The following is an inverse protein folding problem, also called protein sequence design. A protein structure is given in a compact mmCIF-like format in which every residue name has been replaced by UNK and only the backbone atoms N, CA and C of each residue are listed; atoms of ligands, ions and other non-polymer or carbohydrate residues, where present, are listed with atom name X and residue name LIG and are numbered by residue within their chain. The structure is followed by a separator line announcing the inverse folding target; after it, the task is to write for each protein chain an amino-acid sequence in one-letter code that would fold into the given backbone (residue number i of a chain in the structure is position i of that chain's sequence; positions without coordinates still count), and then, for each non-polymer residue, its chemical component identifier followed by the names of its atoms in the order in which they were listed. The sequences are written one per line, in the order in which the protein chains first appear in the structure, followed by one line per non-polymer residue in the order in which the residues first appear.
data_IF_349992650934
#
_entry.id   IF_349992650934
#
_cell.length_a   1.000
_cell.length_b   1.000
_cell.length_c   1.000
_cell.angle_alpha   90.00
_cell.angle_beta   90.00
_cell.angle_gamma   90.00
#
_symmetry.space_group_name_H-M   'P 1'
#
loop_
_entity.id
_entity.type
_entity.pdbx_description
1 polymer ?
#
# COMPACT_ATOMS: atom_id res chain seq x y z
N UNK A 1 -46.17 39.49 22.19
CA UNK A 1 -46.55 38.43 23.31
C UNK A 1 -46.39 37.27 22.90
N UNK A 2 -45.81 37.03 24.01
CA UNK A 2 -45.18 35.16 23.97
C UNK A 2 -46.82 34.34 24.34
N UNK A 3 -46.74 33.34 23.58
CA UNK A 3 -48.13 32.50 24.13
C UNK A 3 -47.80 31.59 24.93
N UNK A 4 -48.74 31.39 25.82
CA UNK A 4 -48.80 30.66 26.84
C UNK A 4 -48.74 29.31 27.12
N UNK A 5 -47.92 28.58 27.87
CA UNK A 5 -48.27 26.75 28.68
C UNK A 5 -48.90 26.45 28.01
N UNK A 6 -50.18 26.65 27.55
CA UNK A 6 -51.25 25.60 27.51
C UNK A 6 -51.59 24.84 26.11
N UNK A 7 -50.76 25.76 25.15
CA UNK A 7 -50.92 25.44 23.73
C UNK A 7 -49.96 24.26 23.58
N UNK A 8 -49.10 24.09 24.27
CA UNK A 8 -47.82 23.29 24.21
C UNK A 8 -48.28 21.65 24.50
N UNK A 9 -49.35 21.47 25.29
CA UNK A 9 -49.88 20.44 25.83
C UNK A 9 -50.96 19.36 25.32
N UNK A 10 -51.80 20.16 23.85
CA UNK A 10 -52.74 19.36 23.60
C UNK A 10 -52.41 19.12 22.14
N UNK A 11 -51.21 19.56 21.56
CA UNK A 11 -50.56 18.65 20.40
C UNK A 11 -49.65 17.39 20.59
N UNK A 12 -49.55 17.15 21.63
CA UNK A 12 -49.20 15.44 22.64
C UNK A 12 -49.72 14.59 22.75
N UNK A 13 -50.79 14.51 22.58
CA UNK A 13 -51.85 13.16 22.78
C UNK A 13 -52.64 12.71 21.25
N UNK A 14 -52.22 13.00 20.37
CA UNK A 14 -52.78 12.78 19.11
C UNK A 14 -52.35 11.55 18.32
N UNK A 15 -50.52 11.41 18.31
CA UNK A 15 -50.47 10.42 17.92
C UNK A 15 -49.70 9.39 18.49
N UNK A 16 -50.33 8.33 18.89
CA UNK A 16 -49.69 6.71 19.16
C UNK A 16 -51.01 6.09 18.37
N UNK A 17 -50.57 5.69 17.13
CA UNK A 17 -50.72 4.39 16.49
C UNK A 17 -49.85 3.46 16.32
N UNK A 18 -49.90 2.54 16.80
CA UNK A 18 -49.78 1.63 16.87
C UNK A 18 -49.03 0.66 15.69
N UNK A 19 -47.69 0.62 16.39
CA UNK A 19 -46.95 -0.17 14.74
C UNK A 19 -46.48 -1.00 15.13
N UNK A 20 -47.11 -2.31 14.89
CA UNK A 20 -47.30 -3.99 14.62
C UNK A 20 -46.11 -4.56 14.66
N UNK A 21 -45.71 -5.52 15.53
CA UNK A 21 -44.53 -5.84 15.50
C UNK A 21 -44.83 -7.15 14.53
N UNK A 22 -43.59 -7.29 13.55
CA UNK A 22 -43.36 -8.81 12.31
C UNK A 22 -42.80 -9.82 13.24
N UNK A 23 -43.73 -10.37 13.91
CA UNK A 23 -42.73 -11.73 14.56
C UNK A 23 -42.68 -12.83 13.22
N UNK A 24 -41.50 -12.99 13.19
CA UNK A 24 -40.80 -14.30 12.47
C UNK A 24 -41.18 -15.41 12.81
N UNK A 25 -41.38 -16.73 12.18
CA UNK A 25 -41.62 -17.72 12.84
C UNK A 25 -40.40 -18.63 12.65
N UNK A 26 -39.56 -19.13 14.21
CA UNK A 26 -39.10 -19.58 14.48
C UNK A 26 -39.34 -21.16 14.40
N UNK A 27 -39.27 -21.83 13.38
CA UNK A 27 -39.00 -23.32 13.52
C UNK A 27 -37.74 -23.64 13.11
N UNK A 28 -37.08 -25.02 13.58
CA UNK A 28 -37.13 -25.95 14.01
C UNK A 28 -36.27 -27.13 13.84
N UNK A 29 -36.03 -27.86 15.07
CA UNK A 29 -34.49 -28.70 15.00
C UNK A 29 -35.29 -29.90 13.99
N UNK A 30 -34.06 -30.15 13.11
CA UNK A 30 -34.20 -31.42 12.43
C UNK A 30 -33.31 -32.55 11.61
N UNK A 31 -32.57 -32.81 12.26
CA UNK A 31 -31.22 -33.71 12.02
C UNK A 31 -31.71 -35.08 11.01
N UNK A 32 -30.54 -35.38 10.02
CA UNK A 32 -30.51 -36.62 9.03
C UNK A 32 -31.04 -37.23 8.22
N UNK A 33 -30.23 -36.85 7.18
CA UNK A 33 -29.96 -38.28 6.72
C UNK A 33 -28.92 -38.59 5.66
N UNK A 34 -28.16 -39.34 5.84
CA UNK A 34 -27.02 -40.26 4.95
C UNK A 34 -28.24 -41.06 3.55
N UNK A 35 -27.92 -40.89 2.38
CA UNK A 35 -28.19 -42.11 2.31
C UNK A 35 -27.46 -41.79 0.37
N UNK A 36 -26.22 -42.40 -0.27
CA UNK A 36 -25.84 -43.34 -0.77
C UNK A 36 -26.86 -43.53 -2.11
N UNK A 37 -26.01 -43.47 -2.98
CA UNK A 37 -25.71 -44.22 -4.37
C UNK A 37 -26.94 -44.64 -5.39
N UNK A 38 -26.90 -44.51 -6.55
CA UNK A 38 -25.53 -45.10 -7.18
C UNK A 38 -26.38 -44.96 -8.86
N UNK A 39 -25.33 -45.66 -10.05
CA UNK A 39 -25.32 -45.48 -11.19
C UNK A 39 -25.63 -44.75 -12.42
N UNK A 40 -25.05 -44.72 -13.70
CA UNK A 40 -24.00 -45.65 -14.02
C UNK A 40 -24.25 -44.45 -15.82
N UNK A 41 -22.63 -44.47 -16.30
CA UNK A 41 -21.74 -45.42 -16.51
C UNK A 41 -21.11 -44.86 -17.67
N UNK A 42 -19.25 -45.35 -17.52
CA UNK A 42 -18.39 -46.08 -18.55
C UNK A 42 -18.09 -44.56 -19.79
N UNK A 43 -16.74 -44.19 -20.18
CA UNK A 43 -16.25 -45.16 -20.66
C UNK A 43 -14.75 -45.41 -20.35
N UNK A 44 -13.75 -46.02 -19.27
CA UNK A 44 -12.44 -46.70 -20.05
C UNK A 44 -10.99 -46.63 -19.88
N UNK A 45 -10.79 -46.59 -19.10
CA UNK A 45 -9.35 -47.14 -18.89
C UNK A 45 -7.79 -47.00 -20.23
N UNK A 46 -6.93 -47.94 -19.37
CA UNK A 46 -6.20 -47.62 -18.55
C UNK A 46 -4.64 -47.31 -18.81
N UNK A 47 -4.03 -47.14 -17.25
CA UNK A 47 -2.69 -47.55 -16.98
C UNK A 47 -1.79 -47.66 -17.68
N UNK A 48 -0.35 -46.62 -16.83
CA UNK A 48 1.02 -47.80 -16.13
C UNK A 48 1.60 -46.95 -15.59
N UNK A 49 2.01 -46.67 -14.05
CA UNK A 49 3.13 -46.06 -13.40
C UNK A 49 4.01 -47.60 -13.38
N UNK A 50 5.21 -47.77 -13.30
CA UNK A 50 6.14 -48.43 -12.87
C UNK A 50 7.66 -47.77 -12.72
N UNK A 51 8.34 -48.27 -11.19
CA UNK A 51 9.39 -48.22 -10.73
C UNK A 51 10.54 -47.63 -11.59
N UNK A 52 11.65 -46.76 -11.19
CA UNK A 52 13.27 -46.72 -10.68
C UNK A 52 14.19 -47.47 -11.39
N UNK A 53 15.06 -46.38 -11.61
CA UNK A 53 16.76 -46.99 -11.83
C UNK A 53 17.44 -46.70 -12.45
N UNK A 54 18.49 -45.83 -12.22
CA UNK A 54 19.92 -45.60 -13.24
C UNK A 54 20.32 -45.70 -14.29
N UNK A 55 20.80 -44.67 -14.77
CA UNK A 55 22.69 -44.52 -14.84
C UNK A 55 22.51 -44.40 -16.69
N UNK A 56 22.73 -43.29 -17.27
CA UNK A 56 23.78 -43.07 -18.36
C UNK A 56 23.73 -41.51 -18.64
N UNK A 57 25.09 -40.72 -18.34
CA UNK A 57 25.38 -39.37 -18.94
C UNK A 57 25.19 -39.69 -20.86
N UNK A 58 25.43 -39.08 -21.46
CA UNK A 58 25.91 -38.77 -22.85
C UNK A 58 26.80 -37.80 -23.22
N UNK A 59 28.06 -38.74 -23.05
CA UNK A 59 29.41 -37.68 -23.91
C UNK A 59 29.30 -36.97 -24.99
N UNK A 60 29.85 -36.06 -25.09
CA UNK A 60 30.35 -35.55 -26.37
C UNK A 60 29.90 -35.97 -27.75
N UNK A 61 29.51 -34.91 -28.54
CA UNK A 61 29.63 -35.02 -30.03
C UNK A 61 30.16 -33.67 -30.64
N UNK A 62 30.81 -33.74 -31.21
CA UNK A 62 32.33 -33.51 -31.99
C UNK A 62 31.95 -32.48 -32.87
N UNK A 63 32.68 -31.47 -33.25
CA UNK A 63 32.63 -30.77 -34.37
C UNK A 63 32.88 -31.15 -35.70
N UNK A 64 31.50 -30.84 -36.33
CA UNK A 64 32.05 -30.88 -37.82
C UNK A 64 31.86 -29.85 -38.65
N UNK A 65 33.31 -29.10 -38.91
CA UNK A 65 33.58 -28.25 -40.02
C UNK A 65 32.48 -27.51 -40.98
N UNK A 66 31.97 -26.61 -41.45
CA UNK A 66 31.62 -25.21 -42.05
C UNK A 66 33.22 -24.28 -42.50
N UNK A 67 33.63 -24.55 -43.70
CA UNK A 67 34.35 -23.20 -43.34
C UNK A 67 33.52 -21.74 -43.66
N UNK A 68 34.58 -21.09 -43.47
CA UNK A 68 33.80 -19.68 -43.75
C UNK A 68 34.75 -19.11 -45.01
N UNK A 69 33.83 -18.43 -46.21
CA UNK A 69 34.45 -17.53 -47.45
C UNK A 69 34.61 -16.40 -47.12
N UNK A 70 35.52 -15.68 -47.30
CA UNK A 70 36.23 -14.22 -47.02
C UNK A 70 35.93 -13.13 -47.94
N UNK A 71 35.42 -12.18 -47.62
CA UNK A 71 35.92 -10.73 -47.61
C UNK A 71 36.11 -9.80 -47.11
N UNK A 72 36.74 -8.85 -47.05
CA UNK A 72 37.64 -8.54 -46.23
C UNK A 72 37.55 -6.94 -46.41
N UNK A 73 37.89 -6.51 -44.94
CA UNK A 73 37.80 -5.21 -44.68
C UNK A 73 36.25 -3.94 -43.83
N UNK A 74 36.21 -4.51 -43.11
CA UNK A 74 35.99 -2.48 -41.96
C UNK A 74 36.06 -3.49 -40.39
N UNK A 75 37.10 -3.96 -40.12
CA UNK A 75 36.84 -3.40 -38.64
C UNK A 75 37.55 -1.91 -38.38
N UNK A 76 36.60 -1.10 -37.96
CA UNK A 76 36.31 -0.05 -37.15
C UNK A 76 35.07 1.13 -38.12
N UNK A 77 34.32 0.84 -36.88
CA UNK A 77 33.01 1.60 -36.91
C UNK A 77 31.91 0.92 -36.62
N UNK A 78 31.14 -0.23 -36.01
CA UNK A 78 29.90 -0.82 -35.95
C UNK A 78 30.08 -1.47 -34.66
N UNK A 79 30.63 -0.99 -33.33
CA UNK A 79 30.48 -1.33 -32.38
C UNK A 79 30.33 -0.15 -30.98
N UNK A 80 30.62 1.32 -31.89
CA UNK A 80 30.43 2.09 -31.03
C UNK A 80 29.04 3.51 -31.57
N UNK A 81 28.30 2.64 -32.43
CA UNK A 81 26.65 2.75 -32.91
C UNK A 81 25.35 2.51 -32.07
N UNK A 82 25.09 1.36 -31.38
CA UNK A 82 24.72 0.57 -30.25
C UNK A 82 24.88 1.43 -28.99
N UNK A 83 25.89 1.78 -28.26
CA UNK A 83 26.13 1.99 -27.11
C UNK A 83 25.47 3.74 -26.76
N UNK A 84 25.81 4.21 -27.93
CA UNK A 84 25.74 5.84 -27.86
C UNK A 84 23.73 5.93 -27.99
N UNK A 85 22.71 4.90 -28.88
CA UNK A 85 21.54 5.09 -28.84
C UNK A 85 21.12 4.58 -27.20
N UNK A 86 21.41 3.74 -26.34
CA UNK A 86 21.13 3.36 -25.22
C UNK A 86 21.21 3.81 -23.97
N UNK A 87 22.43 5.28 -24.24
CA UNK A 87 22.54 6.48 -23.63
C UNK A 87 21.61 7.14 -23.86
N UNK A 88 21.16 7.90 -25.22
CA UNK A 88 20.73 8.82 -25.56
C UNK A 88 19.74 8.71 -25.55
N UNK A 89 18.79 7.21 -25.01
CA UNK A 89 17.45 7.16 -24.70
C UNK A 89 17.27 7.16 -22.99
N UNK A 90 18.31 6.77 -22.23
CA UNK A 90 18.26 6.98 -20.96
C UNK A 90 18.33 8.83 -20.42
N UNK A 91 19.06 9.12 -21.46
CA UNK A 91 19.12 10.50 -21.14
C UNK A 91 17.75 11.64 -21.34
N UNK A 92 17.56 10.88 -22.45
CA UNK A 92 16.15 11.65 -23.04
C UNK A 92 15.09 11.10 -22.12
N UNK A 93 14.85 9.59 -21.32
CA UNK A 93 13.57 9.50 -20.10
C UNK A 93 14.22 10.27 -18.98
N UNK A 94 15.40 10.27 -18.36
CA UNK A 94 16.04 11.18 -17.30
C UNK A 94 15.20 12.39 -17.64
N UNK A 95 15.59 13.44 -18.37
CA UNK A 95 15.30 15.02 -18.77
C UNK A 95 13.68 14.88 -19.05
N UNK A 96 12.85 13.97 -19.38
CA UNK A 96 11.53 14.15 -19.44
C UNK A 96 10.89 13.62 -17.81
N UNK A 97 11.35 12.50 -17.19
CA UNK A 97 11.39 12.78 -16.06
C UNK A 97 11.42 13.55 -15.25
N UNK A 98 12.78 14.72 -15.13
CA UNK A 98 12.92 15.59 -14.34
C UNK A 98 11.90 17.34 -14.61
N UNK A 99 11.34 16.94 -16.17
CA UNK A 99 10.80 18.27 -16.45
C UNK A 99 9.65 18.19 -16.29
N UNK A 100 8.49 16.95 -15.99
CA UNK A 100 7.44 16.49 -15.06
C UNK A 100 7.57 17.02 -13.98
N UNK A 101 8.57 16.64 -13.07
CA UNK A 101 8.84 16.59 -11.65
C UNK A 101 8.65 18.05 -11.48
N UNK A 102 9.22 18.92 -11.87
CA UNK A 102 9.44 20.48 -11.87
C UNK A 102 7.96 21.18 -12.41
N UNK A 103 6.94 20.65 -13.09
CA UNK A 103 6.03 20.84 -13.48
C UNK A 103 4.49 20.53 -11.88
N UNK A 104 4.96 19.62 -11.72
CA UNK A 104 3.97 19.64 -10.41
C UNK A 104 4.88 20.43 -9.21
N UNK A 105 5.80 20.71 -9.00
CA UNK A 105 6.14 21.80 -8.08
C UNK A 105 5.06 23.00 -8.53
N UNK A 106 5.29 23.88 -9.48
CA UNK A 106 5.01 24.93 -9.88
C UNK A 106 3.22 24.78 -9.77
N UNK A 107 2.16 23.65 -9.86
CA UNK A 107 0.99 23.20 -9.85
C UNK A 107 0.64 23.61 -8.17
N UNK A 108 0.99 23.52 -7.13
CA UNK A 108 0.42 23.81 -6.39
C UNK A 108 0.57 25.15 -5.46
N UNK A 109 1.49 26.25 -6.17
CA UNK A 109 1.87 27.42 -6.12
C UNK A 109 0.78 28.37 -5.98
N UNK A 110 -0.31 27.44 -6.63
CA UNK A 110 -1.52 28.76 -7.14
C UNK A 110 -2.84 28.04 -6.78
N UNK A 111 -2.67 27.23 -5.84
CA UNK A 111 -3.84 26.39 -5.45
C UNK A 111 -3.65 26.36 -4.24
N UNK A 112 -5.31 26.30 -3.12
CA UNK A 112 -5.45 25.91 -2.13
C UNK A 112 -5.26 24.93 -1.38
N UNK A 113 -4.09 24.75 -0.73
CA UNK A 113 -3.60 23.39 -0.10
C UNK A 113 -3.94 23.75 1.50
N UNK A 114 -4.17 21.94 1.78
CA UNK A 114 -3.91 21.68 3.32
C UNK A 114 -2.76 21.68 3.61
N UNK A 115 -2.63 22.01 4.79
CA UNK A 115 -0.95 21.68 5.51
C UNK A 115 -1.52 20.54 6.55
N UNK A 116 -0.37 19.41 6.84
CA UNK A 116 -0.70 18.92 8.12
C UNK A 116 0.63 18.37 8.57
N UNK A 117 1.15 18.11 9.72
CA UNK A 117 2.47 17.38 10.44
C UNK A 117 2.04 15.94 10.76
N UNK A 118 2.94 15.20 10.72
CA UNK A 118 2.82 13.66 11.11
C UNK A 118 4.30 13.29 11.92
N UNK A 119 3.93 12.40 12.83
CA UNK A 119 5.36 12.25 13.87
C UNK A 119 5.59 10.70 13.83
N UNK A 120 6.32 10.33 14.03
CA UNK A 120 6.65 8.64 14.35
C UNK A 120 8.06 8.21 14.51
N UNK A 121 8.18 7.85 16.06
CA UNK A 121 9.56 8.01 16.13
C UNK A 121 9.97 9.46 16.41
N UNK A 122 11.37 9.37 15.99
CA UNK A 122 12.16 10.72 15.59
C UNK A 122 11.95 11.12 14.32
N UNK A 123 10.90 10.42 13.41
CA UNK A 123 10.81 10.80 12.13
C UNK A 123 9.65 12.18 12.29
N UNK A 124 9.40 13.12 11.37
CA UNK A 124 8.69 14.37 11.28
C UNK A 124 8.58 14.34 9.65
N UNK A 125 7.24 14.21 9.33
CA UNK A 125 6.91 14.96 8.01
C UNK A 125 5.63 16.09 8.17
N UNK A 126 5.90 16.77 7.18
CA UNK A 126 5.21 17.95 7.09
C UNK A 126 4.73 17.66 5.27
N UNK A 127 3.02 18.05 5.21
CA UNK A 127 2.51 17.25 4.01
C UNK A 127 1.57 18.34 3.39
N UNK A 128 2.15 18.53 2.24
CA UNK A 128 0.87 19.56 2.03
C UNK A 128 -0.44 18.64 0.88
N UNK A 129 -1.38 18.92 0.94
CA UNK A 129 -2.15 17.85 -0.30
C UNK A 129 -3.11 18.99 -1.05
N UNK A 130 -3.22 18.79 -1.90
CA UNK A 130 -4.11 19.43 -3.19
C UNK A 130 -4.66 18.65 -3.93
N UNK A 131 -6.31 19.07 -4.26
CA UNK A 131 -6.74 17.72 -5.19
C UNK A 131 -5.94 17.53 -6.57
N UNK A 132 -5.94 16.69 -7.39
CA UNK A 132 -5.61 16.33 -8.35
C UNK A 132 -4.71 14.99 -8.51
N UNK A 133 -4.12 14.06 -9.38
CA UNK A 133 -4.33 12.85 -10.23
C UNK A 133 -3.78 11.73 -9.12
N UNK A 134 -3.00 12.27 -7.93
CA UNK A 134 -2.51 11.29 -7.26
C UNK A 134 -0.90 11.06 -7.14
N UNK A 135 -0.55 12.23 -7.72
CA UNK A 135 1.35 12.07 -7.26
C UNK A 135 2.06 12.34 -6.35
N UNK A 136 2.85 11.80 -5.91
CA UNK A 136 3.47 11.51 -4.66
C UNK A 136 4.74 12.18 -4.77
N UNK A 137 5.33 13.23 -4.20
CA UNK A 137 6.58 13.33 -4.01
C UNK A 137 6.92 13.57 -2.80
N UNK A 138 8.02 13.10 -2.56
CA UNK A 138 8.86 13.39 -0.90
C UNK A 138 10.24 13.78 -1.20
N UNK A 139 10.42 14.60 -0.23
CA UNK A 139 11.97 15.49 -0.36
C UNK A 139 12.36 15.32 -1.53
N UNK A 140 11.99 16.69 -2.45
CA UNK A 140 12.09 16.30 -4.23
C UNK A 140 11.99 15.22 -5.01
N UNK A 141 12.14 14.34 -4.51
CA UNK A 141 12.05 12.78 -5.43
C UNK A 141 10.45 12.32 -5.50
N UNK A 142 10.51 11.07 -6.51
CA UNK A 142 9.61 10.34 -6.68
C UNK A 142 9.10 9.52 -4.94
N UNK A 143 7.99 9.91 -4.55
CA UNK A 143 8.02 8.96 -3.35
C UNK A 143 8.28 6.99 -3.56
N UNK A 144 8.07 6.50 -4.66
CA UNK A 144 8.28 5.31 -5.20
C UNK A 144 10.17 5.51 -4.93
N UNK A 145 10.80 6.35 -5.60
CA UNK A 145 12.31 5.97 -5.59
C UNK A 145 12.93 6.09 -3.90
N UNK A 146 12.19 7.39 -3.40
CA UNK A 146 12.81 7.72 -2.39
C UNK A 146 12.64 6.74 -1.45
N UNK A 147 11.29 5.61 -0.89
CA UNK A 147 11.00 4.79 -0.06
C UNK A 147 11.39 3.37 -1.27
N UNK A 148 12.47 3.02 -1.38
CA UNK A 148 13.28 1.82 -1.65
C UNK A 148 12.38 0.46 -2.15
N UNK A 149 11.65 0.46 -0.45
CA UNK A 149 10.81 -0.57 -0.21
C UNK A 149 9.21 -0.63 -0.90
N UNK A 150 9.55 -0.75 -1.72
CA UNK A 150 8.02 -0.65 -2.91
C UNK A 150 6.84 -1.25 -1.72
N UNK A 151 6.98 -2.27 -1.45
CA UNK A 151 5.30 -3.26 -0.96
C UNK A 151 5.13 -2.09 0.21
N UNK A 152 5.89 -2.53 1.27
CA UNK A 152 5.49 -1.45 2.82
C UNK A 152 5.16 0.04 2.28
N UNK A 153 5.78 0.33 1.20
CA UNK A 153 5.45 1.92 1.43
C UNK A 153 4.45 2.22 0.25
N UNK A 154 3.83 1.27 -0.44
CA UNK A 154 2.79 1.26 -1.09
C UNK A 154 1.12 0.82 0.16
N UNK A 155 1.74 0.02 0.48
CA UNK A 155 0.67 0.15 1.95
C UNK A 155 0.38 0.79 2.65
N UNK A 156 1.49 1.19 3.21
CA UNK A 156 1.27 2.54 4.30
C UNK A 156 0.78 3.96 3.86
N UNK A 157 1.34 4.53 2.96
CA UNK A 157 1.44 5.01 2.37
C UNK A 157 -0.15 5.30 1.34
N UNK A 158 -0.46 4.96 0.76
CA UNK A 158 -2.05 4.42 0.06
C UNK A 158 -3.05 4.45 1.19
N UNK A 159 -2.95 3.42 2.14
CA UNK A 159 -3.46 3.35 3.36
C UNK A 159 -5.14 4.26 3.78
N UNK A 160 -4.54 5.50 3.95
CA UNK A 160 -5.53 6.54 3.93
C UNK A 160 -6.52 7.07 2.74
N UNK A 161 -6.02 7.02 1.72
CA UNK A 161 -7.00 7.09 0.08
C UNK A 161 -7.68 5.66 0.38
N UNK A 162 -6.90 4.34 0.19
CA UNK A 162 -7.96 3.25 -0.04
C UNK A 162 -8.77 2.98 1.11
N UNK A 163 -8.90 3.69 2.43
CA UNK A 163 -9.83 3.41 3.60
C UNK A 163 -10.86 4.47 2.56
N UNK A 164 -10.86 5.57 1.91
CA UNK A 164 -11.67 6.61 1.72
C UNK A 164 -12.37 6.35 0.57
N UNK A 165 -11.39 5.44 -0.25
CA UNK A 165 -11.67 4.59 -2.10
C UNK A 165 -11.45 5.85 -2.95
N UNK A 166 -10.17 6.41 -2.23
CA UNK A 166 -9.49 8.17 -3.05
C UNK A 166 -8.56 7.91 -3.41
N UNK A 167 -8.23 7.04 -4.07
CA UNK A 167 -6.72 6.53 -4.42
C UNK A 167 -6.12 7.89 -4.77
N UNK A 168 -6.71 8.22 -6.21
CA UNK A 168 -6.17 8.87 -7.44
C UNK A 168 -6.69 10.44 -7.24
N UNK A 169 -6.94 10.75 -6.21
CA UNK A 169 -7.60 12.31 -6.22
C UNK A 169 -7.08 13.45 -5.88
N UNK A 170 -5.90 12.95 -5.30
CA UNK A 170 -4.44 13.66 -4.50
C UNK A 170 -2.87 13.83 -4.69
N UNK A 171 -2.68 15.04 -5.06
CA UNK A 171 -1.44 15.06 -4.96
C UNK A 171 -0.59 15.55 -3.82
N UNK A 172 0.48 14.86 -3.45
CA UNK A 172 0.99 15.17 -2.08
C UNK A 172 2.20 15.61 -2.14
N UNK A 173 2.68 16.47 -1.71
CA UNK A 173 3.64 16.84 -1.10
C UNK A 173 4.36 16.96 -0.07
N UNK A 174 5.58 16.09 0.25
CA UNK A 174 6.03 15.59 1.36
C UNK A 174 6.85 16.24 1.61
N UNK A 175 7.48 17.25 2.70
CA UNK A 175 8.97 17.10 3.41
C UNK A 175 9.05 16.27 4.58
N UNK A 176 10.48 15.41 4.77
CA UNK A 176 10.34 14.48 5.99
C UNK A 176 11.87 14.54 6.39
N UNK A 177 11.76 14.34 7.33
CA UNK A 177 13.31 14.64 8.15
C UNK A 177 13.13 13.88 9.59
N UNK A 178 14.37 13.60 9.69
CA UNK A 178 14.73 12.43 10.81
C UNK A 178 14.04 10.95 11.13
N UNK A 179 14.74 9.84 11.95
CA UNK A 179 14.48 8.54 11.72
C UNK A 179 14.77 7.78 10.67
N UNK A 180 14.00 6.52 10.90
CA UNK A 180 14.73 5.73 9.49
C UNK A 180 13.24 6.08 8.38
N UNK A 181 13.59 5.11 7.39
CA UNK A 181 12.58 5.00 6.27
C UNK A 181 11.04 4.33 6.66
N UNK A 182 11.06 3.91 7.23
CA UNK A 182 9.52 2.80 7.88
C UNK A 182 8.82 3.81 8.91
N UNK A 183 10.18 4.53 9.70
CA UNK A 183 9.65 5.61 10.49
C UNK A 183 8.74 6.90 10.01
N UNK A 184 9.65 7.09 8.97
CA UNK A 184 8.99 7.90 7.91
C UNK A 184 7.94 7.61 7.10
N UNK A 185 7.46 7.03 6.33
CA UNK A 185 6.67 6.40 6.51
C UNK A 185 5.03 6.29 6.85
N UNK A 186 5.32 5.91 7.97
CA UNK A 186 4.33 5.62 8.97
C UNK A 186 3.89 7.34 9.51
N UNK A 187 5.10 8.54 9.87
CA UNK A 187 4.81 9.85 9.81
C UNK A 187 4.15 10.77 8.71
N UNK A 188 4.15 10.13 7.75
CA UNK A 188 3.30 10.55 6.26
C UNK A 188 2.16 10.11 5.94
N UNK A 189 1.85 8.75 6.39
CA UNK A 189 0.32 8.30 6.37
C UNK A 189 -0.13 9.30 7.66
N UNK A 190 -0.07 9.36 8.58
CA UNK A 190 -0.48 9.74 9.62
C UNK A 190 -0.73 12.09 9.54
N UNK A 191 0.04 12.28 8.40
CA UNK A 191 0.01 13.67 8.25
C UNK A 191 -0.93 13.55 7.28
N UNK A 192 -1.06 12.63 6.13
CA UNK A 192 -1.98 12.41 4.98
C UNK A 192 -3.91 12.20 5.47
N UNK A 193 -3.71 11.51 6.62
CA UNK A 193 -4.96 11.53 7.13
C UNK A 193 -5.25 12.54 8.31
N UNK A 194 -4.51 13.77 8.61
CA UNK A 194 -4.42 14.82 9.34
C UNK A 194 -4.87 16.14 7.93
N UNK A 195 -4.68 15.70 7.02
CA UNK A 195 -4.74 16.88 5.46
C UNK A 195 -6.34 16.53 5.20
N UNK A 196 -6.45 15.12 5.35
CA UNK A 196 -7.99 14.80 4.69
C UNK A 196 -8.46 15.49 5.79
N UNK A 197 -8.61 15.05 7.12
CA UNK A 197 -9.41 15.57 7.58
C UNK A 197 -10.09 17.24 7.72
N UNK A 198 -9.05 17.63 7.47
CA UNK A 198 -9.32 19.12 7.40
C UNK A 198 -9.67 19.98 5.81
N UNK A 199 -9.71 18.57 4.64
CA UNK A 199 -9.90 18.84 3.69
C UNK A 199 -11.77 18.62 3.54
N UNK A 200 -11.80 17.65 4.57
CA UNK A 200 -13.59 17.60 4.52
C UNK A 200 -13.40 16.35 6.02
N UNK A 201 -14.44 17.56 6.91
CA UNK A 201 -14.52 16.88 8.86
C UNK A 201 -15.50 15.24 8.47
N UNK A 202 -16.20 14.66 7.64
CA UNK A 202 -16.82 13.74 7.49
C UNK A 202 -16.18 12.87 7.61
N UNK A 203 -15.06 12.59 6.72
CA UNK A 203 -13.47 11.71 7.19
C UNK A 203 -13.41 11.58 8.99
N UNK A 204 -13.31 12.60 9.13
CA UNK A 204 -13.11 12.08 10.64
C UNK A 204 -13.19 10.63 11.02
N UNK A 205 -15.13 10.23 10.79
CA UNK A 205 -15.36 9.29 11.72
C UNK A 205 -14.92 7.82 10.97
N UNK A 206 -14.74 7.61 9.32
CA UNK A 206 -14.02 6.87 9.19
C UNK A 206 -12.36 6.58 9.30
N UNK A 207 -11.90 7.28 9.52
CA UNK A 207 -10.13 7.51 9.86
C UNK A 207 -9.75 7.67 11.36
N UNK A 208 -10.83 7.66 12.33
CA UNK A 208 -10.76 7.86 13.77
C UNK A 208 -10.98 5.88 13.67
N UNK A 209 -11.78 5.46 12.78
CA UNK A 209 -12.20 3.36 13.67
C UNK A 209 -11.15 2.85 12.70
N UNK A 210 -10.82 3.23 11.80
CA UNK A 210 -9.44 2.83 11.05
C UNK A 210 -8.17 3.45 12.06
N UNK A 211 -7.90 3.73 13.47
CA UNK A 211 -6.73 4.43 13.78
C UNK A 211 -5.52 5.00 13.12
N UNK A 212 -5.85 5.87 12.09
CA UNK A 212 -5.44 6.66 11.39
C UNK A 212 -4.96 7.85 11.96
N UNK A 213 -5.74 8.88 12.46
CA UNK A 213 -5.90 9.83 13.48
C UNK A 213 -5.01 10.07 14.97
N UNK A 214 -4.85 8.56 15.10
CA UNK A 214 -3.62 8.42 16.54
C UNK A 214 -2.28 8.44 16.00
N UNK A 215 -1.67 8.70 16.92
CA UNK A 215 -0.28 8.94 16.82
C UNK A 215 0.53 7.71 17.39
N UNK A 216 1.37 7.30 16.96
CA UNK A 216 1.99 5.81 17.56
C UNK A 216 2.61 5.98 18.45
N UNK A 217 2.45 5.79 19.67
CA UNK A 217 3.19 6.47 21.22
C UNK A 217 4.58 5.78 21.48
N UNK A 218 4.57 4.74 20.99
CA UNK A 218 5.81 3.61 20.92
C UNK A 218 6.76 4.62 20.25
N UNK A 219 7.83 4.47 21.34
CA UNK A 219 9.70 4.88 21.43
C UNK A 219 10.32 3.78 21.29
N UNK A 220 11.59 4.22 21.35
CA UNK A 220 12.61 3.15 22.06
C UNK A 220 13.02 2.98 23.15
N UNK A 221 12.67 1.93 23.69
CA UNK A 221 13.16 2.27 25.60
C UNK A 221 14.75 2.36 25.27
N UNK A 222 14.82 3.32 26.49
CA UNK A 222 16.58 3.22 26.96
C UNK A 222 17.18 2.39 27.35
N UNK A 223 18.76 1.91 27.39
CA UNK A 223 19.26 1.06 28.38
C UNK A 223 18.82 1.34 29.51
N UNK A 224 18.92 0.33 30.37
CA UNK A 224 18.99 0.49 32.10
C UNK A 224 20.44 0.32 32.38
N UNK A 225 21.00 0.71 33.51
CA UNK A 225 21.88 0.30 33.94
C UNK A 225 21.75 -1.45 34.10
N UNK A 226 22.88 -1.81 34.76
CA UNK A 226 23.51 -3.24 35.05
C UNK A 226 22.32 -3.99 33.63
N UNK A 227 22.09 -4.04 32.66
CA UNK A 227 21.30 -4.55 31.57
C UNK A 227 22.10 -4.71 30.48
N UNK A 228 22.03 -6.04 29.59
CA UNK A 228 22.34 -5.74 28.20
C UNK A 228 21.62 -4.72 27.41
N UNK A 229 19.92 -4.70 27.49
CA UNK A 229 19.41 -3.72 26.75
C UNK A 229 18.44 -3.03 27.27
N UNK A 230 17.39 -3.00 26.87
CA UNK A 230 16.54 -2.18 27.52
C UNK A 230 15.37 -3.23 28.75
N UNK A 231 15.88 -4.35 28.42
CA UNK A 231 15.51 -5.42 29.52
C UNK A 231 15.74 -6.47 29.53
N UNK A 232 16.63 -6.61 28.85
CA UNK A 232 17.67 -8.07 28.40
C UNK A 232 18.44 -7.95 29.66
N UNK A 233 18.21 -9.14 30.68
CA UNK A 233 19.07 -9.14 31.49
C UNK A 233 20.11 -10.12 31.46
N UNK A 234 21.25 -10.01 31.92
CA UNK A 234 22.83 -10.87 31.78
C UNK A 234 22.26 -11.94 32.41
N UNK A 235 22.48 -13.60 32.32
CA UNK A 235 22.23 -14.85 32.16
C UNK A 235 23.34 -15.17 33.63
N UNK A 236 22.32 -15.13 35.02
CA UNK A 236 23.05 -15.78 36.29
C UNK A 236 23.90 -16.75 36.42
N UNK A 237 24.62 -17.12 36.90
CA UNK A 237 24.75 -18.60 37.04
C UNK A 237 24.26 -19.07 38.30
N UNK A 238 23.37 -19.63 38.51
CA UNK A 238 22.32 -20.62 38.98
C UNK A 238 23.50 -21.70 39.55
N UNK A 239 23.92 -21.60 40.79
CA UNK A 239 25.22 -22.76 41.93
C UNK A 239 24.36 -22.85 42.94
#
# INVERSE_FOLDING_TARGET
MPRTKKEIKEKKVKTTKKIKVNKTPKDGVGKTRVRQASQAAEQTSPLLVKSAGEKKRPSARQASKRSPLKVEKKKEGLEKTVADQKEKEEVKEKGIKEKSFIKEKSFIKEKSYFEAVGRRKNAIARVRLAPGEGNLIVNDLSGWDYFKDQLLARQILNKPFLILGRKDSFNTIVKVGGGGKTAQMGAVAHAIARALEKFNPDFRKTLKKEGLLTRDSRMKESKKYGLLGARAKKPSPKR
#
